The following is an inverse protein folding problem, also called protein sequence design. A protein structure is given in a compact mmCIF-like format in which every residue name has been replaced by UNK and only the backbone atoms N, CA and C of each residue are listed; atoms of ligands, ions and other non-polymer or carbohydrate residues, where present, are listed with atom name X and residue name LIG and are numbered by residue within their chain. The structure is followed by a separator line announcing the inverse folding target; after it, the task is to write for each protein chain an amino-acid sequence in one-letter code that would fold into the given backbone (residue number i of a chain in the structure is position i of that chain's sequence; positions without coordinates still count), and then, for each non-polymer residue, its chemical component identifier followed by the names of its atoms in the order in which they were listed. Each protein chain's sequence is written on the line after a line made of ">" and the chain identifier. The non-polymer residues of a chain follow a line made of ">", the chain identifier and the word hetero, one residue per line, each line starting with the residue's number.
data_IF_870871110141
#
_entry.id   IF_870871110141
#
_cell.length_a   1.000
_cell.length_b   1.000
_cell.length_c   1.000
_cell.angle_alpha   90.00
_cell.angle_beta   90.00
_cell.angle_gamma   90.00
#
_symmetry.space_group_name_H-M   'P 1'
#
loop_
_entity.id
_entity.type
_entity.pdbx_description
1 polymer ?
#
# COMPACT_ATOMS: atom_id res chain seq x y z
N UNK A 1 -12.76 9.35 -12.92
CA UNK A 1 -12.96 9.25 -14.36
C UNK A 1 -11.12 8.40 -14.58
N UNK A 2 -10.15 8.78 -13.42
CA UNK A 2 -9.01 7.59 -13.09
C UNK A 2 -8.94 6.87 -12.46
N UNK A 3 -9.81 6.98 -11.38
CA UNK A 3 -10.39 6.30 -10.23
C UNK A 3 -10.32 4.41 -10.20
N UNK A 4 -11.78 4.50 -11.50
CA UNK A 4 -11.96 3.21 -12.38
C UNK A 4 -11.45 2.74 -12.98
N UNK A 5 -10.49 3.28 -13.61
CA UNK A 5 -9.36 2.90 -14.92
C UNK A 5 -8.57 2.27 -14.62
N UNK A 6 -7.47 2.78 -13.39
CA UNK A 6 -6.22 2.66 -12.84
C UNK A 6 -6.29 2.46 -11.34
N UNK A 7 -6.47 3.53 -10.62
CA UNK A 7 -6.44 3.55 -9.22
C UNK A 7 -7.01 1.98 -8.21
N UNK A 8 -8.02 1.63 -8.82
CA UNK A 8 -8.30 0.78 -8.11
C UNK A 8 -7.93 -0.67 -8.60
N UNK A 9 -7.00 -1.26 -10.24
CA UNK A 9 -6.28 -2.05 -10.37
C UNK A 9 -5.29 -2.17 -9.50
N UNK A 10 -4.92 -0.84 -9.51
CA UNK A 10 -3.52 -0.91 -9.05
C UNK A 10 -3.36 -1.36 -7.45
N UNK A 11 -4.36 -0.56 -6.85
CA UNK A 11 -4.14 -1.04 -5.42
C UNK A 11 -4.80 -1.99 -5.03
N UNK A 12 -5.63 -3.32 -5.27
CA UNK A 12 -6.44 -4.18 -5.39
C UNK A 12 -5.42 -5.08 -5.18
N UNK A 13 -4.14 -5.66 -5.81
CA UNK A 13 -3.09 -6.66 -5.05
C UNK A 13 -2.42 -6.36 -3.91
N UNK A 14 -2.26 -5.20 -4.02
CA UNK A 14 -1.37 -4.57 -2.98
C UNK A 14 -2.15 -4.89 -1.29
N UNK A 15 -3.63 -4.66 -1.34
CA UNK A 15 -4.48 -4.88 -0.86
C UNK A 15 -4.66 -6.84 -0.33
N UNK A 16 -4.90 -6.97 -1.33
CA UNK A 16 -4.88 -9.02 -1.04
C UNK A 16 -3.74 -9.77 -0.51
N UNK A 17 -2.43 -8.88 -1.13
CA UNK A 17 -0.79 -9.12 -0.58
C UNK A 17 -0.67 -9.12 0.98
N UNK A 18 -2.07 -8.00 1.58
CA UNK A 18 -1.43 -7.99 3.26
C UNK A 18 -0.84 -7.13 3.52
N UNK A 19 -0.43 -6.26 2.63
CA UNK A 19 0.61 -4.81 2.51
C UNK A 19 -0.07 -3.89 3.88
N UNK A 20 -0.99 -3.36 3.54
CA UNK A 20 -2.01 -2.82 4.63
C UNK A 20 -2.13 -3.42 5.82
N UNK A 21 -2.19 -2.53 7.11
CA UNK A 21 -3.11 -2.71 8.48
C UNK A 21 -4.27 -2.89 8.14
N UNK A 22 -5.16 -3.52 8.14
CA UNK A 22 -6.83 -3.47 8.25
C UNK A 22 -7.44 -3.41 9.09
N UNK A 23 -8.60 -2.96 9.37
CA UNK A 23 -9.56 -3.49 10.63
C UNK A 23 -10.28 -4.63 9.84
N UNK A 24 -10.79 -5.37 11.39
CA UNK A 24 -11.78 -6.26 10.62
C UNK A 24 -12.30 -6.23 9.84
N UNK A 25 -13.39 -5.16 10.47
CA UNK A 25 -14.46 -4.51 9.74
C UNK A 25 -14.52 -4.04 8.39
N UNK A 26 -13.41 -3.48 8.27
CA UNK A 26 -12.88 -3.14 6.71
C UNK A 26 -12.88 -4.16 5.63
N UNK A 27 -12.00 -5.23 6.22
CA UNK A 27 -11.68 -6.22 5.06
C UNK A 27 -13.14 -7.07 4.81
N UNK A 28 -14.01 -6.98 5.70
CA UNK A 28 -15.26 -7.82 5.40
C UNK A 28 -15.79 -6.82 4.35
N UNK A 29 -15.91 -5.46 4.56
CA UNK A 29 -16.70 -4.24 3.24
C UNK A 29 -15.75 -4.67 2.21
N UNK A 30 -14.63 -4.44 2.26
CA UNK A 30 -13.91 -4.44 1.02
C UNK A 30 -14.04 -6.06 0.35
N UNK A 31 -13.81 -6.83 0.99
CA UNK A 31 -14.29 -8.19 0.49
C UNK A 31 -15.62 -8.43 -0.35
N UNK A 32 -16.69 -7.72 0.13
CA UNK A 32 -18.32 -7.22 -0.90
C UNK A 32 -18.01 -6.37 -1.24
N UNK A 33 -17.37 -5.13 -1.34
CA UNK A 33 -16.55 -4.60 -2.94
C UNK A 33 -16.31 -5.44 -3.83
N UNK A 34 -15.05 -6.20 -3.44
CA UNK A 34 -14.71 -6.49 -4.35
C UNK A 34 -15.41 -7.72 -5.16
N UNK A 35 -16.27 -8.19 -4.79
CA UNK A 35 -16.83 -9.78 -5.00
C UNK A 35 -17.69 -8.99 -6.13
N UNK A 36 -19.14 -7.90 -5.75
CA UNK A 36 -19.60 -6.85 -6.42
C UNK A 36 -18.89 -6.53 -8.04
N UNK A 37 -17.72 -6.06 -7.83
CA UNK A 37 -16.58 -5.50 -8.91
C UNK A 37 -16.39 -7.12 -9.73
N UNK A 38 -16.33 -7.82 -9.31
CA UNK A 38 -15.67 -8.85 -10.26
C UNK A 38 -16.86 -10.03 -10.61
N UNK A 39 -18.06 -9.73 -9.64
CA UNK A 39 -19.44 -10.73 -10.32
C UNK A 39 -20.83 -10.21 -10.69
N UNK A 40 -20.63 -8.49 -10.07
CA UNK A 40 -21.72 -7.67 -10.40
C UNK A 40 -22.78 -8.69 -9.11
N UNK A 41 -24.27 -8.38 -9.45
CA UNK A 41 -25.29 -9.01 -8.61
C UNK A 41 -25.32 -10.80 -8.63
N UNK A 42 -24.45 -11.36 -9.59
CA UNK A 42 -24.14 -12.82 -9.49
C UNK A 42 -23.78 -13.30 -8.25
N UNK A 43 -25.05 -14.13 -7.51
CA UNK A 43 -24.83 -14.76 -6.28
C UNK A 43 -24.32 -16.30 -6.01
N UNK A 44 -24.36 -16.53 -7.36
CA UNK A 44 -24.05 -18.04 -7.55
C UNK A 44 -22.40 -18.26 -7.35
N UNK A 45 -21.26 -17.47 -7.01
CA UNK A 45 -20.22 -17.42 -6.63
C UNK A 45 -19.76 -18.04 -5.33
N UNK A 46 -21.17 -17.46 -4.77
CA UNK A 46 -21.02 -17.96 -3.08
C UNK A 46 -20.85 -19.29 -2.58
N UNK A 47 -21.52 -20.24 -3.68
CA UNK A 47 -21.80 -21.70 -3.75
C UNK A 47 -20.10 -21.86 -3.44
N UNK A 48 -19.21 -21.87 -4.14
CA UNK A 48 -17.67 -21.76 -4.18
C UNK A 48 -16.89 -20.78 -3.40
N UNK A 49 -17.36 -20.12 -2.66
CA UNK A 49 -16.41 -19.18 -1.64
C UNK A 49 -15.08 -19.36 -1.55
N UNK A 50 -14.72 -20.83 -0.76
CA UNK A 50 -13.33 -21.34 -0.56
C UNK A 50 -12.68 -21.01 -2.05
N UNK A 51 -12.45 -21.27 -2.85
CA UNK A 51 -11.71 -21.16 -4.31
C UNK A 51 -11.28 -19.49 -4.90
N UNK A 52 -12.70 -18.47 -4.26
CA UNK A 52 -12.39 -17.62 -4.65
C UNK A 52 -11.68 -16.15 -3.66
N UNK A 53 -12.01 -16.93 -2.50
CA UNK A 53 -11.39 -16.43 -1.24
C UNK A 53 -10.38 -15.56 -1.03
N UNK A 54 -9.16 -16.02 -1.80
CA UNK A 54 -7.71 -15.44 -2.02
C UNK A 54 -7.96 -13.84 -3.12
N UNK A 55 -9.22 -14.22 -4.11
CA UNK A 55 -9.08 -12.91 -4.44
C UNK A 55 -10.43 -11.91 -3.88
N UNK A 56 -10.53 -11.82 -2.94
CA UNK A 56 -11.44 -11.49 -1.99
C UNK A 56 -10.89 -10.62 -0.45
N UNK A 57 -9.97 -11.23 -0.34
CA UNK A 57 -9.59 -11.12 1.17
C UNK A 57 -7.79 -11.11 1.32
N UNK A 58 -7.51 -10.15 2.15
CA UNK A 58 -5.90 -10.49 1.97
C UNK A 58 -5.37 -11.66 2.46
N UNK A 59 -4.33 -12.18 1.86
CA UNK A 59 -3.83 -13.40 1.88
C UNK A 59 -3.04 -14.21 3.74
N UNK A 60 -2.97 -13.27 4.59
CA UNK A 60 -2.76 -12.71 6.11
C UNK A 60 -4.10 -13.02 6.83
N UNK A 61 -5.66 -12.58 6.33
CA UNK A 61 -6.86 -12.85 6.74
C UNK A 61 -7.35 -13.74 6.80
N UNK A 62 -7.16 -14.51 5.61
CA UNK A 62 -8.01 -15.75 4.78
C UNK A 62 -8.36 -16.89 6.14
N UNK A 63 -7.13 -17.15 6.66
CA UNK A 63 -7.59 -18.09 7.96
C UNK A 63 -8.19 -17.64 8.96
N UNK A 64 -8.22 -16.69 9.36
CA UNK A 64 -9.18 -16.48 10.34
C UNK A 64 -10.40 -16.24 10.98
N UNK A 65 -10.82 -16.58 9.72
CA UNK A 65 -12.56 -17.47 9.54
C UNK A 65 -12.93 -18.87 9.01
N UNK A 66 -13.45 -19.69 9.17
CA UNK A 66 -13.69 -20.56 8.05
C UNK A 66 -14.38 -20.07 6.71
N UNK A 67 -14.22 -20.78 5.49
CA UNK A 67 -15.06 -20.27 4.72
C UNK A 67 -16.63 -20.09 4.86
N UNK A 68 -17.34 -20.94 5.51
CA UNK A 68 -18.53 -20.32 5.61
C UNK A 68 -19.07 -19.36 6.70
N UNK A 69 -17.88 -18.74 7.56
CA UNK A 69 -18.03 -17.41 8.23
C UNK A 69 -18.01 -16.26 7.24
N UNK A 70 -16.91 -16.51 6.34
CA UNK A 70 -16.19 -15.60 5.09
C UNK A 70 -17.77 -15.19 4.50
N UNK A 71 -18.01 -16.33 3.84
CA UNK A 71 -19.25 -16.91 3.51
C UNK A 71 -20.43 -15.29 3.81
N UNK A 72 -20.89 -15.90 4.99
CA UNK A 72 -21.90 -15.33 5.47
C UNK A 72 -21.96 -13.81 6.05
N UNK A 73 -20.74 -13.23 6.52
CA UNK A 73 -20.32 -11.98 6.49
C UNK A 73 -19.96 -11.50 5.58
N UNK A 74 -19.39 -11.58 4.03
CA UNK A 74 -19.70 -10.65 3.09
C UNK A 74 -20.81 -10.96 2.63
N UNK A 75 -21.78 -12.35 2.39
CA UNK A 75 -23.10 -12.06 1.73
C UNK A 75 -23.88 -10.79 2.68
N UNK A 76 -23.67 -10.99 3.77
CA UNK A 76 -24.64 -9.47 4.61
C UNK A 76 -24.32 -8.45 3.94
N UNK A 77 -23.06 -8.28 4.16
CA UNK A 77 -22.68 -6.24 3.77
C UNK A 77 -23.03 -6.14 2.16
N UNK A 78 -22.69 -7.63 1.27
CA UNK A 78 -23.19 -7.37 -0.18
C UNK A 78 -24.18 -7.22 -0.65
N UNK A 79 -25.73 -7.73 0.09
CA UNK A 79 -26.74 -7.54 0.40
C UNK A 79 -27.21 -5.94 1.08
N UNK A 80 -26.30 -5.89 1.61
CA UNK A 80 -26.68 -3.83 1.98
C UNK A 80 -26.37 -3.45 1.02
N UNK A 81 -25.58 -3.39 0.21
CA UNK A 81 -25.41 -3.13 -0.82
C UNK A 81 -25.76 -3.20 -2.15
N UNK A 82 -26.80 -3.72 -2.06
CA UNK A 82 -27.63 -4.16 -3.04
C UNK A 82 -28.21 -2.56 -4.26
N UNK A 83 -27.95 -2.46 -5.69
CA UNK A 83 -28.42 -2.11 -6.83
C UNK A 83 -27.06 -1.06 -6.98
N UNK A 84 -26.40 -0.89 -5.94
CA UNK A 84 -24.79 -0.51 -6.77
C UNK A 84 -23.53 -1.18 -7.72
N UNK A 85 -23.36 -0.04 -8.96
CA UNK A 85 -22.98 -0.74 -9.96
C UNK A 85 -21.68 -1.10 -9.44
N UNK A 86 -20.42 -1.66 -10.41
CA UNK A 86 -19.43 -1.96 -10.74
C UNK A 86 -18.30 -1.03 -10.21
N UNK A 87 -19.06 0.71 -11.25
CA UNK A 87 -17.69 1.53 -10.46
C UNK A 87 -17.90 2.18 -9.67
N UNK A 88 -19.57 2.12 -8.86
CA UNK A 88 -19.35 2.56 -7.72
C UNK A 88 -19.13 1.62 -6.36
N UNK A 89 -18.83 0.21 -6.80
CA UNK A 89 -18.20 -0.50 -5.66
C UNK A 89 -16.68 -0.15 -5.78
N UNK A 90 -15.90 0.24 -7.06
CA UNK A 90 -14.73 0.58 -6.94
C UNK A 90 -14.33 1.62 -6.49
N UNK A 91 -15.11 2.83 -6.75
CA UNK A 91 -14.80 3.72 -6.00
C UNK A 91 -14.75 3.59 -4.48
N UNK A 92 -16.11 3.22 -4.04
CA UNK A 92 -15.93 2.63 -2.50
C UNK A 92 -15.42 1.99 -1.79
N UNK A 93 -14.27 1.23 -2.56
CA UNK A 93 -13.00 0.21 -2.32
C UNK A 93 -11.91 1.26 -2.26
N UNK A 94 -11.87 2.31 -2.90
CA UNK A 94 -11.33 3.58 -2.80
C UNK A 94 -11.44 4.02 -1.87
N UNK A 95 -12.28 5.08 -1.43
CA UNK A 95 -12.73 5.64 -0.74
C UNK A 95 -12.47 5.39 1.19
N UNK A 96 -12.67 3.68 0.62
CA UNK A 96 -12.10 3.16 2.51
C UNK A 96 -11.01 3.05 2.18
N UNK A 97 -10.10 2.66 1.51
CA UNK A 97 -8.63 2.16 1.72
C UNK A 97 -7.57 3.30 1.38
N UNK A 98 -8.13 5.08 0.63
CA UNK A 98 -7.59 6.24 0.77
C UNK A 98 -7.24 6.79 2.38
N UNK A 99 -7.89 6.21 2.90
CA UNK A 99 -7.43 6.94 4.60
C UNK A 99 -6.42 6.89 5.14
N UNK A 100 -5.60 4.89 4.62
CA UNK A 100 -4.73 4.66 4.61
C UNK A 100 -3.36 5.10 4.59
N UNK A 101 -2.24 5.82 5.47
CA UNK A 101 -1.42 6.22 5.14
C UNK A 101 0.04 5.46 4.24
N UNK A 102 -0.74 4.33 3.68
CA UNK A 102 0.24 3.30 3.00
C UNK A 102 -0.81 3.14 1.67
N UNK A 103 -1.91 3.72 1.26
CA UNK A 103 -2.45 4.47 -0.11
C UNK A 103 -1.67 5.01 -0.76
N UNK A 104 -1.61 4.47 -2.05
CA UNK A 104 -0.75 4.57 -3.22
C UNK A 104 0.76 4.00 -3.46
N UNK A 105 1.17 3.75 -2.24
CA UNK A 105 2.37 2.94 -2.22
C UNK A 105 2.90 1.91 -3.01
N UNK A 106 4.09 2.16 -3.26
CA UNK A 106 4.92 0.93 -3.99
C UNK A 106 5.96 -0.06 -2.32
N UNK A 107 5.73 -1.28 -2.82
CA UNK A 107 6.01 -1.95 -1.41
C UNK A 107 7.13 -2.88 -2.21
N UNK A 108 8.40 -2.84 -1.23
CA UNK A 108 9.30 -3.88 -1.11
C UNK A 108 9.39 -4.73 -0.02
N UNK A 109 9.41 -5.93 -0.30
CA UNK A 109 9.93 -6.84 0.97
C UNK A 109 11.52 -7.28 0.84
N UNK A 110 12.04 -6.54 1.89
CA UNK A 110 13.97 -6.54 1.85
C UNK A 110 14.24 -6.91 2.79
N UNK A 111 14.99 -7.49 3.00
CA UNK A 111 16.54 -7.75 4.36
C UNK A 111 17.03 -7.07 4.35
N UNK A 112 16.94 -6.59 5.92
CA UNK A 112 17.73 -5.36 6.23
C UNK A 112 19.18 -5.78 7.35
N UNK A 113 20.51 -5.42 7.50
CA UNK A 113 21.18 -5.91 7.85
C UNK A 113 22.29 -5.21 8.88
N UNK A 114 21.75 -3.48 8.89
CA UNK A 114 22.14 -2.53 9.41
C UNK A 114 21.91 -1.73 10.68
N UNK A 115 20.35 -1.78 11.10
CA UNK A 115 19.71 -1.47 12.63
C UNK A 115 19.59 -2.97 13.23
N UNK A 116 19.89 -3.13 14.15
CA UNK A 116 19.22 -4.42 15.25
C UNK A 116 18.18 -4.08 15.51
N UNK A 117 17.42 -2.79 16.00
CA UNK A 117 16.44 -2.39 16.20
C UNK A 117 15.38 -2.72 15.88
N UNK A 118 15.43 -2.75 14.29
CA UNK A 118 14.52 -3.59 13.38
C UNK A 118 14.35 -4.79 12.77
N UNK A 119 13.98 -5.49 12.62
CA UNK A 119 13.46 -6.83 12.31
C UNK A 119 14.64 -6.87 11.01
N UNK A 120 14.72 -8.49 10.94
CA UNK A 120 15.69 -8.67 9.73
C UNK A 120 14.90 -8.93 8.42
N UNK A 121 13.64 -8.70 8.54
CA UNK A 121 12.69 -9.06 7.20
C UNK A 121 11.86 -7.31 7.58
N UNK A 122 11.41 -6.54 6.30
CA UNK A 122 10.90 -5.33 6.91
C UNK A 122 10.16 -5.28 5.58
N UNK A 123 9.18 -4.41 5.84
CA UNK A 123 8.31 -4.04 4.11
C UNK A 123 8.37 -2.82 4.06
N UNK A 124 9.05 -2.21 3.13
CA UNK A 124 9.27 -0.60 2.59
C UNK A 124 8.31 -0.32 1.89
N UNK A 125 7.78 0.88 1.86
CA UNK A 125 6.53 1.72 1.18
C UNK A 125 7.19 2.77 1.04
N UNK A 126 7.28 2.67 -0.48
CA UNK A 126 7.91 3.96 -0.68
C UNK A 126 6.14 4.98 -1.59
N UNK A 127 5.92 6.36 -0.77
CA UNK A 127 5.06 7.17 -1.35
C UNK A 127 5.07 8.84 -0.89
N UNK A 128 3.87 9.22 -1.49
CA UNK A 128 3.73 11.16 -1.25
C UNK A 128 4.35 11.12 0.39
N UNK A 129 4.19 10.90 1.23
CA UNK A 129 4.90 10.95 2.50
C UNK A 129 6.10 10.75 2.89
N UNK A 130 7.12 9.99 2.13
CA UNK A 130 8.40 9.48 2.27
C UNK A 130 8.30 8.31 1.96
N UNK A 131 9.60 7.29 2.65
CA UNK A 131 9.79 6.13 2.97
C UNK A 131 9.62 5.46 4.23
N UNK A 132 9.10 4.54 4.08
CA UNK A 132 7.83 3.71 5.45
C UNK A 132 8.99 2.46 6.10
N UNK A 133 9.04 2.09 7.33
CA UNK A 133 9.75 0.63 7.12
C UNK A 133 8.46 0.20 8.28
N UNK A 134 8.02 -1.44 7.46
CA UNK A 134 6.93 -1.62 8.34
C UNK A 134 7.54 -3.21 8.64
N UNK A 135 6.44 -3.47 9.58
CA UNK A 135 6.99 -4.92 10.23
C UNK A 135 6.06 -5.60 9.12
N UNK A 136 6.76 -6.89 9.00
CA UNK A 136 5.75 -7.08 7.99
C UNK A 136 4.48 -8.24 8.63
N UNK A 137 4.82 -8.79 9.54
CA UNK A 137 4.06 -9.66 10.45
C UNK A 137 2.88 -8.35 10.67
N UNK A 138 3.01 -7.67 11.82
CA UNK A 138 1.90 -7.09 12.42
C UNK A 138 1.27 -5.33 11.75
N UNK A 139 2.22 -5.21 10.52
CA UNK A 139 1.75 -4.34 9.53
C UNK A 139 1.98 -3.14 10.24
N UNK A 140 2.36 -3.20 11.26
CA UNK A 140 2.82 -1.42 12.11
C UNK A 140 3.67 -0.83 11.18
N UNK A 141 3.83 0.61 11.22
CA UNK A 141 5.06 1.13 10.93
C UNK A 141 5.88 1.58 11.75
N UNK A 142 7.11 1.26 11.64
CA UNK A 142 8.24 1.31 12.65
C UNK A 142 8.37 2.75 12.33
N UNK A 143 8.65 3.34 11.46
CA UNK A 143 8.92 4.52 11.08
C UNK A 143 9.04 5.19 9.69
N UNK A 144 8.69 6.61 9.62
CA UNK A 144 8.29 6.99 8.10
C UNK A 144 9.49 8.14 8.10
N UNK A 145 10.05 8.26 7.21
CA UNK A 145 11.20 9.08 6.80
C UNK A 145 10.89 9.90 5.61
N UNK A 146 10.30 11.30 5.76
CA UNK A 146 9.84 11.65 4.64
C UNK A 146 11.38 11.99 3.71
N UNK A 147 11.03 12.74 2.39
CA UNK A 147 11.84 12.93 1.83
C UNK A 147 12.77 14.03 1.81
N UNK A 148 12.71 15.12 2.73
CA UNK A 148 13.26 16.00 3.61
C UNK A 148 14.52 15.72 4.09
N UNK A 149 14.38 14.14 4.93
CA UNK A 149 15.18 13.98 5.66
C UNK A 149 16.54 12.65 5.25
N UNK A 150 16.36 12.79 4.06
CA UNK A 150 16.65 11.38 2.88
C UNK A 150 17.78 12.15 2.36
N UNK A 151 19.04 12.24 2.32
CA UNK A 151 19.99 12.53 1.97
C UNK A 151 21.05 12.05 1.20
N UNK A 152 21.04 10.89 0.60
CA UNK A 152 21.74 9.67 -0.36
C UNK A 152 21.27 8.64 -0.32
N UNK A 153 21.19 8.00 -1.58
CA UNK A 153 20.73 6.61 -1.66
C UNK A 153 21.56 5.88 -2.99
N UNK A 154 21.32 4.66 -2.87
CA UNK A 154 22.24 3.86 -4.11
C UNK A 154 21.70 2.57 -3.88
N UNK A 155 21.58 2.31 -5.08
CA UNK A 155 21.24 0.53 -5.36
C UNK A 155 22.29 -0.08 -6.46
N UNK A 156 22.54 -1.36 -5.91
CA UNK A 156 23.07 -2.44 -7.14
C UNK A 156 21.88 -3.65 -7.80
N UNK A 157 22.53 -4.39 -7.73
CA UNK A 157 22.37 -5.66 -8.28
C UNK A 157 21.45 -6.51 -6.87
N UNK A 158 21.47 -6.20 -6.14
CA UNK A 158 21.59 -7.03 -5.15
C UNK A 158 21.28 -6.52 -3.21
N UNK A 159 21.34 -5.30 -3.95
CA UNK A 159 20.88 -4.34 -2.50
C UNK A 159 20.22 -2.46 -3.00
N UNK A 160 19.80 -2.12 -2.05
CA UNK A 160 19.61 -1.09 -1.67
C UNK A 160 19.70 -0.58 -1.05
N UNK A 161 20.50 0.83 -0.80
CA UNK A 161 21.20 1.31 0.57
C UNK A 161 20.61 2.78 0.49
N UNK A 162 20.07 3.34 1.24
CA UNK A 162 19.70 4.76 1.80
C UNK A 162 20.45 5.31 3.27
N UNK A 163 20.69 6.67 3.31
CA UNK A 163 21.68 7.40 4.35
C UNK A 163 20.14 8.71 4.71
N UNK A 164 19.92 8.25 6.01
CA UNK A 164 18.42 9.41 6.96
C UNK A 164 19.47 10.03 7.58
N UNK A 165 19.30 11.37 7.51
CA UNK A 165 19.70 12.65 8.36
C UNK A 165 21.50 12.74 7.62
N UNK A 166 21.88 13.46 8.10
CA UNK A 166 23.27 14.23 8.04
C UNK A 166 24.40 13.25 7.78
N UNK A 167 25.20 13.43 7.22
CA UNK A 167 26.13 12.49 7.12
C UNK A 167 27.45 12.56 8.41
N UNK A 168 27.08 12.63 9.69
CA UNK A 168 27.35 13.15 11.16
C UNK A 168 26.24 12.51 11.92
N UNK A 169 25.37 12.00 11.76
CA UNK A 169 24.39 11.96 13.19
C UNK A 169 23.07 10.79 12.33
N UNK A 170 23.60 10.72 10.75
CA UNK A 170 22.39 10.14 9.91
C UNK A 170 22.60 8.66 10.21
N UNK A 171 21.32 7.52 10.19
CA UNK A 171 21.15 6.44 10.36
C UNK A 171 20.93 6.05 8.70
N UNK A 172 22.15 4.66 8.62
CA UNK A 172 22.54 3.93 7.44
C UNK A 172 21.60 3.01 7.08
N UNK A 173 20.42 2.40 6.54
CA UNK A 173 19.78 1.58 6.15
C UNK A 173 20.12 0.68 4.90
N UNK A 174 20.77 -0.81 4.77
CA UNK A 174 21.25 -1.54 4.20
C UNK A 174 19.91 -2.75 3.69
N UNK A 175 20.05 -2.66 2.76
CA UNK A 175 18.71 -3.48 2.14
C UNK A 175 18.82 -4.46 1.19
N UNK A 176 19.07 -5.86 1.23
CA UNK A 176 19.28 -6.91 0.54
C UNK A 176 17.83 -6.98 -0.39
N UNK A 177 18.03 -6.43 -2.13
CA UNK A 177 16.66 -7.02 -2.95
C UNK A 177 17.35 -6.86 -4.42
N UNK A 178 16.83 -7.52 -5.13
CA UNK A 178 16.60 -7.55 -6.37
C UNK A 178 15.88 -6.06 -7.03
N UNK A 179 15.30 -5.17 -6.16
CA UNK A 179 14.30 -4.36 -6.78
C UNK A 179 15.02 -2.85 -6.53
N UNK A 180 16.18 -3.28 -6.25
CA UNK A 180 16.76 -1.85 -5.72
C UNK A 180 17.07 -0.74 -6.40
N UNK A 181 16.68 -1.36 -7.76
CA UNK A 181 16.34 0.04 -9.44
C UNK A 181 15.06 0.61 -9.44
N UNK A 182 14.42 -0.10 -9.13
CA UNK A 182 13.30 0.10 -8.63
C UNK A 182 12.49 0.91 -7.61
N UNK A 183 13.49 1.03 -6.45
CA UNK A 183 13.52 1.75 -5.17
C UNK A 183 13.86 3.38 -5.14
N UNK A 184 15.31 3.16 -6.05
CA UNK A 184 15.88 4.27 -6.68
C UNK A 184 15.33 5.18 -8.18
N UNK A 185 14.68 4.46 -8.71
CA UNK A 185 14.10 5.48 -9.58
C UNK A 185 13.08 6.13 -8.85
N UNK A 186 11.88 5.53 -8.18
CA UNK A 186 10.97 5.84 -7.62
C UNK A 186 10.96 7.45 -6.20
N UNK A 187 12.32 7.03 -5.77
CA UNK A 187 13.19 8.27 -5.10
C UNK A 187 13.47 9.25 -5.95
N UNK A 188 14.31 8.87 -6.50
CA UNK A 188 15.00 10.08 -7.84
C UNK A 188 13.53 10.90 -8.34
N UNK A 189 12.25 10.42 -8.55
CA UNK A 189 10.93 10.51 -9.42
C UNK A 189 10.26 11.50 -7.85
N UNK A 190 10.01 11.15 -7.02
CA UNK A 190 9.38 11.25 -5.62
C UNK A 190 10.28 13.27 -5.64
N UNK A 191 11.38 13.01 -5.13
CA UNK A 191 12.08 13.82 -4.82
C UNK A 191 12.59 15.21 -5.93
N UNK A 192 12.50 14.69 -6.95
CA UNK A 192 12.57 15.64 -7.93
C UNK A 192 11.35 16.81 -7.98
N UNK A 193 10.06 15.38 -8.19
CA UNK A 193 9.04 16.11 -8.58
C UNK A 193 8.81 17.30 -6.96
N UNK A 194 9.03 16.97 -5.47
CA UNK A 194 9.10 17.65 -4.54
C UNK A 194 9.74 18.92 -4.74
N UNK A 195 10.92 19.14 -5.18
CA UNK A 195 11.75 19.79 -5.42
C UNK A 195 11.24 20.99 -6.19
N UNK A 196 10.85 20.37 -7.48
CA UNK A 196 10.50 21.03 -8.78
C UNK A 196 9.42 22.25 -7.76
N UNK A 197 8.42 21.34 -7.28
CA UNK A 197 7.10 22.14 -6.52
C UNK A 197 7.41 23.16 -5.67
N UNK A 198 8.63 22.96 -4.74
CA UNK A 198 8.98 23.77 -3.97
C UNK A 198 9.43 24.85 -4.67
N UNK A 199 10.23 25.38 -5.81
CA UNK A 199 10.86 25.76 -6.44
C UNK A 199 9.41 26.73 -7.22
N UNK A 200 8.40 26.30 -7.56
CA UNK A 200 7.25 26.84 -8.05
C UNK A 200 7.02 27.30 -7.19
N UNK A 201 6.48 27.27 -5.68
CA UNK A 201 6.05 28.18 -4.96
C UNK A 201 7.04 29.63 -4.13
N UNK A 202 8.59 29.43 -4.47
CA UNK A 202 9.11 30.39 -4.08
C UNK A 202 9.00 31.35 -5.37
N UNK A 203 9.10 30.72 -6.13
CA UNK A 203 9.11 31.97 -7.06
C UNK A 203 7.01 32.68 -7.17
N UNK A 204 6.74 32.02 -7.39
CA UNK A 204 5.23 32.81 -6.80
C UNK A 204 4.78 33.77 -5.71
N UNK A 205 5.74 33.27 -4.93
CA UNK A 205 5.71 34.24 -3.93
C UNK A 205 6.47 35.48 -3.71
N UNK A 206 7.18 35.10 -5.04
CA UNK A 206 8.34 36.53 -5.08
C UNK A 206 8.14 37.79 -6.21
N UNK A 207 6.60 37.24 -6.79
CA UNK A 207 5.95 37.98 -8.13
C UNK A 207 4.85 38.47 -7.14
N UNK A 208 4.64 38.41 -6.35
CA UNK A 208 3.15 38.96 -5.29
C UNK A 208 4.06 40.11 -4.63
N UNK A 209 5.23 40.95 -4.73
CA UNK A 209 5.88 41.73 -3.82
C UNK A 209 6.26 42.75 -5.02
#
# INVERSE_FOLDING_TARGET
>A
MADSIFHYYQELPKYLRGYHKCQKDEVHQLAALIYRVKFEDDKSHFLNIAKILKDLVPQDQIKHLSPDDWKRSIMSIFNKHSGKSREEAKLSFLKIIYKWTTFGSAFFEVKQTTDPNYPETLLIAINKHGVSLIDPKTKDILTTHPFTKISNWSSGNTYFHITIGNLVRGSKLLCETSLGYKMDDLLTSYISQMLTTMTKQRTSRGNNK
#
